data_IF_190617471908
#
_entry.id   IF_190617471908
#
_cell.length_a   1.000
_cell.length_b   1.000
_cell.length_c   1.000
_cell.angle_alpha   90.00
_cell.angle_beta   90.00
_cell.angle_gamma   90.00
#
_symmetry.space_group_name_H-M   'P 1'
#
loop_
_entity.id
_entity.type
_entity.pdbx_description
1 polymer ?
#
# COMPACT_ATOMS: atom_id res chain seq x y z
N UNK A 1 -60.71 -7.83 -74.91
CA UNK A 1 -59.51 -9.24 -74.97
C UNK A 1 -58.43 -8.25 -74.71
N UNK A 2 -57.82 -7.72 -73.91
CA UNK A 2 -57.36 -8.31 -72.35
C UNK A 2 -56.83 -7.02 -71.88
N UNK A 3 -57.18 -6.97 -70.12
CA UNK A 3 -56.58 -5.70 -69.27
C UNK A 3 -55.16 -6.67 -68.83
N UNK A 4 -54.55 -5.64 -68.55
CA UNK A 4 -53.28 -5.81 -67.42
C UNK A 4 -53.29 -4.34 -66.84
N UNK A 5 -53.71 -4.38 -65.80
CA UNK A 5 -53.15 -3.68 -64.63
C UNK A 5 -51.92 -3.82 -64.39
N UNK A 6 -50.92 -2.79 -64.06
CA UNK A 6 -49.64 -2.57 -63.11
C UNK A 6 -49.39 -1.51 -62.29
N UNK A 7 -49.77 -1.79 -60.95
CA UNK A 7 -49.63 -0.95 -59.97
C UNK A 7 -47.84 -1.40 -59.94
N UNK A 8 -47.34 -0.29 -59.37
CA UNK A 8 -46.16 -0.22 -59.38
C UNK A 8 -46.00 0.51 -57.65
N UNK A 9 -45.76 -0.40 -56.82
CA UNK A 9 -45.26 -0.05 -55.71
C UNK A 9 -44.20 0.84 -55.10
N UNK A 10 -44.11 2.08 -54.74
CA UNK A 10 -43.12 2.76 -54.18
C UNK A 10 -42.74 2.33 -52.68
N UNK A 11 -41.15 1.29 -53.05
CA UNK A 11 -40.61 0.87 -52.04
C UNK A 11 -39.93 2.47 -51.94
N UNK A 12 -40.03 2.99 -50.19
CA UNK A 12 -39.14 4.12 -49.69
C UNK A 12 -38.34 3.18 -49.05
N UNK A 13 -37.05 2.93 -49.60
CA UNK A 13 -36.24 2.85 -48.90
C UNK A 13 -35.62 3.87 -47.47
N UNK A 14 -36.24 3.82 -46.78
CA UNK A 14 -35.54 4.88 -45.49
C UNK A 14 -34.64 3.87 -44.83
N UNK A 15 -33.24 4.78 -45.75
CA UNK A 15 -31.64 4.30 -45.03
C UNK A 15 -31.85 5.67 -44.00
N UNK A 16 -31.77 4.60 -42.86
CA UNK A 16 -31.57 5.17 -41.04
C UNK A 16 -29.60 4.68 -41.52
N UNK A 17 -29.20 5.82 -42.00
CA UNK A 17 -27.96 5.90 -41.83
C UNK A 17 -27.72 6.67 -40.50
N UNK A 18 -27.80 5.23 -39.62
CA UNK A 18 -27.03 5.67 -37.95
C UNK A 18 -25.80 5.54 -38.26
N UNK A 19 -25.29 6.71 -38.08
CA UNK A 19 -24.01 7.28 -38.07
C UNK A 19 -23.68 6.15 -36.37
N UNK A 20 -22.69 5.85 -36.75
CA UNK A 20 -21.83 5.41 -34.88
C UNK A 20 -21.71 6.67 -34.46
N UNK A 21 -22.07 7.54 -34.15
CA UNK A 21 -21.71 8.30 -32.76
C UNK A 21 -20.78 7.95 -31.85
N UNK A 22 -19.49 7.71 -32.49
CA UNK A 22 -18.38 7.91 -31.29
C UNK A 22 -18.28 8.59 -30.49
N UNK A 23 -19.04 8.07 -28.80
CA UNK A 23 -19.23 8.51 -27.89
C UNK A 23 -17.65 8.77 -27.39
N UNK A 24 -17.21 9.78 -27.56
CA UNK A 24 -15.92 10.14 -26.98
C UNK A 24 -16.71 10.46 -25.52
N UNK A 25 -16.13 9.33 -24.72
CA UNK A 25 -16.55 9.47 -23.33
C UNK A 25 -15.39 10.33 -22.98
N UNK A 26 -15.60 11.44 -22.80
CA UNK A 26 -14.99 12.63 -22.03
C UNK A 26 -14.81 12.01 -20.76
N UNK A 27 -13.70 11.16 -20.92
CA UNK A 27 -12.93 11.00 -19.51
C UNK A 27 -12.46 12.20 -18.66
N UNK A 28 -12.73 12.46 -17.59
CA UNK A 28 -13.18 13.50 -16.85
C UNK A 28 -10.86 13.54 -16.35
N UNK A 29 -10.57 14.13 -17.16
CA UNK A 29 -9.22 14.62 -17.39
C UNK A 29 -8.48 15.56 -16.00
N UNK A 30 -8.04 15.25 -14.99
CA UNK A 30 -7.21 15.63 -14.13
C UNK A 30 -5.41 15.07 -14.52
N UNK A 31 -4.70 16.16 -14.82
CA UNK A 31 -3.70 15.64 -15.71
C UNK A 31 -2.65 14.33 -14.30
N UNK A 32 -2.96 14.50 -13.33
CA UNK A 32 -2.92 13.11 -12.36
C UNK A 32 -3.51 12.02 -12.23
N UNK A 33 -5.18 12.24 -12.69
CA UNK A 33 -6.00 11.44 -12.56
C UNK A 33 -7.07 10.93 -13.30
N UNK A 34 -7.22 9.91 -14.21
CA UNK A 34 -8.09 9.48 -15.21
C UNK A 34 -8.61 7.95 -14.76
N UNK A 35 -9.52 8.02 -14.75
CA UNK A 35 -10.52 7.18 -14.28
C UNK A 35 -11.36 6.39 -15.44
N UNK A 36 -11.27 4.97 -15.08
CA UNK A 36 -11.55 4.01 -16.20
C UNK A 36 -12.72 3.70 -16.13
N UNK A 37 -13.62 4.81 -17.55
CA UNK A 37 -15.40 4.77 -17.19
C UNK A 37 -15.79 4.01 -18.34
N UNK A 38 -14.86 2.66 -18.79
CA UNK A 38 -15.10 1.55 -19.62
C UNK A 38 -15.10 0.54 -18.79
N UNK A 39 -15.02 0.47 -17.50
CA UNK A 39 -15.24 -0.17 -16.39
C UNK A 39 -16.66 -0.27 -15.89
N UNK A 40 -17.08 -1.50 -15.99
CA UNK A 40 -18.43 -1.51 -14.81
C UNK A 40 -18.49 -1.49 -14.02
N UNK A 41 -17.35 -1.41 -12.89
CA UNK A 41 -17.03 -1.20 -11.69
C UNK A 41 -16.82 0.03 -11.32
N UNK A 42 -17.11 1.09 -12.37
CA UNK A 42 -16.71 2.54 -12.12
C UNK A 42 -18.28 2.96 -12.74
N UNK A 43 -19.73 2.37 -12.63
CA UNK A 43 -20.82 2.63 -12.86
C UNK A 43 -21.44 4.64 -12.36
N UNK A 44 -20.74 4.44 -10.56
CA UNK A 44 -20.88 5.57 -9.89
C UNK A 44 -19.37 6.81 -9.84
N UNK A 45 -18.46 6.34 -10.48
CA UNK A 45 -17.19 6.75 -9.89
C UNK A 45 -17.26 8.35 -10.72
N UNK A 46 -16.95 9.31 -9.99
CA UNK A 46 -17.07 10.55 -10.65
C UNK A 46 -16.02 11.45 -10.43
N UNK A 47 -14.90 12.39 -11.45
CA UNK A 47 -14.20 13.08 -10.74
C UNK A 47 -14.63 14.98 -10.56
N UNK A 48 -14.38 15.46 -9.41
CA UNK A 48 -14.61 16.71 -9.68
C UNK A 48 -13.39 17.41 -9.55
N UNK A 49 -12.78 18.39 -9.97
CA UNK A 49 -12.09 19.36 -9.70
C UNK A 49 -12.42 20.09 -8.74
N UNK A 50 -11.86 21.24 -7.89
CA UNK A 50 -12.25 22.34 -7.17
C UNK A 50 -11.29 23.16 -7.63
N UNK A 51 -11.27 24.72 -7.65
CA UNK A 51 -10.36 25.68 -8.45
C UNK A 51 -9.41 25.79 -6.48
N UNK A 52 -9.35 25.05 -5.76
CA UNK A 52 -8.81 25.41 -4.63
C UNK A 52 -7.96 24.83 -3.96
N UNK A 53 -6.89 24.22 -5.85
CA UNK A 53 -6.08 22.90 -5.13
C UNK A 53 -6.18 21.29 -4.77
N UNK A 54 -7.82 20.91 -5.01
CA UNK A 54 -8.40 19.68 -4.64
C UNK A 54 -8.72 19.50 -5.58
N UNK A 55 -8.44 17.27 -5.50
CA UNK A 55 -9.32 16.92 -6.71
C UNK A 55 -9.92 16.18 -5.46
N UNK A 56 -11.64 16.06 -5.87
CA UNK A 56 -12.10 15.53 -5.23
C UNK A 56 -12.94 13.92 -6.18
N UNK A 57 -12.62 13.21 -5.75
CA UNK A 57 -13.04 11.77 -6.19
C UNK A 57 -14.14 11.50 -5.67
N UNK A 58 -15.63 11.48 -6.25
CA UNK A 58 -16.82 10.43 -5.54
C UNK A 58 -16.72 9.12 -5.65
N UNK A 59 -16.17 8.25 -4.72
CA UNK A 59 -15.86 7.04 -5.35
C UNK A 59 -17.10 5.97 -5.38
N UNK A 60 -16.91 4.98 -6.18
CA UNK A 60 -18.46 4.36 -6.12
C UNK A 60 -18.80 3.83 -4.50
N UNK A 61 -20.59 3.47 -5.10
CA UNK A 61 -20.84 2.95 -4.09
C UNK A 61 -20.78 1.56 -3.22
N UNK A 62 -20.53 1.76 -2.45
CA UNK A 62 -19.80 0.18 -2.06
C UNK A 62 -20.66 -0.43 -2.06
N UNK A 63 -20.33 -2.08 -2.36
CA UNK A 63 -21.20 -2.95 -2.40
C UNK A 63 -21.63 -4.03 -0.35
N UNK A 64 -22.68 -4.34 -0.56
CA UNK A 64 -23.43 -5.13 0.30
C UNK A 64 -22.06 -5.41 1.68
N UNK A 65 -20.98 -5.50 1.60
CA UNK A 65 -19.59 -5.88 2.11
C UNK A 65 -18.74 -4.56 2.86
N UNK A 66 -19.16 -3.31 2.10
CA UNK A 66 -18.52 -2.00 2.33
C UNK A 66 -17.75 -1.78 1.76
N UNK A 67 -17.24 -2.12 0.41
CA UNK A 67 -16.07 -2.06 -0.32
C UNK A 67 -16.24 -1.43 -1.53
N UNK A 68 -15.37 0.11 -1.69
CA UNK A 68 -15.89 0.10 -2.41
C UNK A 68 -14.51 -0.04 -3.53
N UNK A 69 -14.96 -0.26 -5.14
CA UNK A 69 -13.94 -1.05 -5.69
C UNK A 69 -14.52 0.19 -6.91
N UNK A 70 -12.90 1.01 -6.84
CA UNK A 70 -12.44 2.29 -8.15
C UNK A 70 -11.81 1.58 -9.06
N UNK A 71 -11.72 1.92 -10.47
CA UNK A 71 -10.58 1.58 -11.20
C UNK A 71 -10.07 2.78 -11.80
N UNK A 72 -8.77 2.67 -12.28
CA UNK A 72 -8.45 4.33 -12.74
C UNK A 72 -7.18 3.30 -14.18
N UNK A 73 -6.95 4.54 -15.37
CA UNK A 73 -6.21 4.59 -16.19
C UNK A 73 -5.13 5.12 -15.98
N UNK A 74 -5.39 6.04 -14.62
CA UNK A 74 -4.08 6.66 -14.27
C UNK A 74 -4.50 7.05 -12.68
N UNK A 75 -3.32 6.79 -11.43
CA UNK A 75 -3.70 7.24 -10.52
C UNK A 75 -2.82 7.89 -9.82
N UNK A 76 -2.37 8.97 -9.80
CA UNK A 76 -0.91 10.21 -9.46
C UNK A 76 -1.52 11.29 -8.60
N UNK A 77 -0.86 11.15 -7.50
CA UNK A 77 -1.08 12.46 -6.90
C UNK A 77 0.21 13.33 -7.01
N UNK A 78 -0.21 14.65 -6.36
CA UNK A 78 0.72 15.78 -7.08
C UNK A 78 1.09 16.50 -5.79
N UNK A 79 2.20 16.87 -5.45
CA UNK A 79 3.05 18.19 -4.42
C UNK A 79 1.67 18.90 -4.01
N UNK A 80 1.18 19.69 -2.93
CA UNK A 80 0.50 21.12 -3.31
C UNK A 80 -0.46 20.55 -3.69
N UNK A 81 -1.53 19.65 -4.13
CA UNK A 81 -2.10 18.75 -4.69
C UNK A 81 -3.31 17.79 -3.56
N UNK A 82 -4.05 18.35 -2.84
CA UNK A 82 -5.09 17.54 -1.95
C UNK A 82 -5.82 16.28 -3.21
N UNK A 83 -5.87 15.20 -2.85
CA UNK A 83 -6.92 14.44 -3.24
C UNK A 83 -7.84 13.51 -2.44
N UNK A 84 -8.84 13.72 -2.68
CA UNK A 84 -10.08 13.30 -1.53
C UNK A 84 -10.63 12.47 -2.23
N UNK A 85 -10.94 11.01 -1.55
CA UNK A 85 -11.65 9.77 -1.87
C UNK A 85 -13.03 10.53 -0.83
N UNK A 86 -13.94 10.46 -1.92
CA UNK A 86 -15.52 11.27 -1.32
C UNK A 86 -16.08 10.10 -0.85
N UNK A 87 -15.67 9.67 0.94
CA UNK A 87 -16.68 8.63 1.69
C UNK A 87 -17.82 9.29 2.17
N UNK A 88 -17.81 10.34 2.17
CA UNK A 88 -19.29 11.24 2.81
C UNK A 88 -20.47 10.89 2.02
N UNK A 89 -21.42 9.70 2.59
CA UNK A 89 -22.59 9.28 2.23
C UNK A 89 -23.71 10.22 1.97
N UNK A 90 -23.43 11.47 2.81
CA UNK A 90 -24.27 13.05 2.39
C UNK A 90 -23.76 13.67 1.37
N UNK A 91 -22.64 13.59 1.26
CA UNK A 91 -22.25 14.37 -0.15
C UNK A 91 -21.70 13.86 -1.49
N UNK A 92 -21.58 12.46 -1.37
CA UNK A 92 -21.31 11.41 -2.62
C UNK A 92 -22.75 11.27 -3.14
N UNK A 93 -22.98 11.60 -4.23
CA UNK A 93 -24.04 12.03 -4.35
C UNK A 93 -24.89 10.97 -4.73
N UNK A 94 -24.05 10.02 -5.62
CA UNK A 94 -24.73 8.48 -5.52
C UNK A 94 -24.91 7.60 -3.99
N UNK A 95 -24.30 7.75 -3.38
CA UNK A 95 -24.25 7.40 -2.30
C UNK A 95 -25.32 7.66 -1.56
N UNK A 96 -26.32 8.80 -1.71
CA UNK A 96 -27.01 9.93 -1.33
C UNK A 96 -28.11 9.14 -1.81
N UNK A 97 -28.08 8.94 -3.39
CA UNK A 97 -29.17 8.80 -4.43
C UNK A 97 -29.54 7.36 -3.65
N UNK A 98 -28.93 6.90 -3.83
CA UNK A 98 -29.30 5.27 -3.29
C UNK A 98 -29.27 4.85 -1.77
N UNK A 99 -28.80 6.04 -1.06
CA UNK A 99 -29.14 5.79 0.55
C UNK A 99 -28.15 4.73 1.40
N UNK A 100 -26.70 4.75 0.50
CA UNK A 100 -26.28 3.82 1.03
C UNK A 100 -24.84 4.34 2.07
N UNK A 101 -24.23 3.46 2.73
CA UNK A 101 -23.90 3.62 3.66
C UNK A 101 -22.22 3.87 3.26
N UNK A 102 -21.64 4.72 3.93
CA UNK A 102 -19.89 4.89 3.90
C UNK A 102 -19.10 3.46 3.30
N UNK A 103 -18.09 3.39 2.65
CA UNK A 103 -16.96 2.40 2.55
C UNK A 103 -16.21 2.45 4.10
N UNK A 104 -16.09 0.58 4.55
CA UNK A 104 -15.26 0.94 5.16
C UNK A 104 -13.56 0.63 4.58
N UNK A 105 -13.56 0.37 3.17
CA UNK A 105 -12.64 -0.46 2.32
C UNK A 105 -12.53 0.65 1.12
N UNK A 106 -11.46 1.24 0.39
CA UNK A 106 -11.99 2.04 -0.62
C UNK A 106 -10.42 1.41 -1.57
N UNK A 107 -10.92 0.19 -2.13
CA UNK A 107 -9.61 0.11 -3.38
C UNK A 107 -9.93 1.02 -4.75
N UNK A 108 -8.47 1.54 -5.09
CA UNK A 108 -8.11 2.00 -6.13
C UNK A 108 -6.96 1.01 -6.70
N UNK A 109 -7.13 0.76 -8.01
CA UNK A 109 -6.72 -0.47 -8.87
C UNK A 109 -6.48 0.49 -10.39
N UNK A 110 -5.15 0.40 -10.53
CA UNK A 110 -4.89 1.05 -12.10
C UNK A 110 -4.77 -0.56 -12.81
N UNK A 111 -5.80 0.03 -14.02
CA UNK A 111 -5.64 -1.12 -15.14
C UNK A 111 -4.67 -1.04 -16.48
N UNK A 112 -3.99 0.16 -16.62
CA UNK A 112 -3.27 0.62 -17.76
C UNK A 112 -2.08 0.15 -17.57
N UNK A 113 -1.12 0.24 -18.48
CA UNK A 113 0.09 -0.05 -18.09
C UNK A 113 0.74 1.20 -17.65
N UNK A 114 0.70 2.49 -17.00
CA UNK A 114 1.51 3.18 -16.20
C UNK A 114 1.35 2.83 -14.73
N UNK A 115 2.48 3.58 -14.33
CA UNK A 115 3.01 3.75 -13.12
C UNK A 115 1.94 4.71 -12.04
N UNK A 116 2.34 4.31 -10.87
CA UNK A 116 1.15 5.37 -9.90
C UNK A 116 2.42 5.72 -9.64
N UNK A 117 2.14 7.26 -9.26
CA UNK A 117 3.49 8.40 -8.67
C UNK A 117 2.05 8.95 -7.42
N UNK A 118 2.55 8.83 -6.35
CA UNK A 118 1.94 9.26 -5.34
C UNK A 118 3.12 10.32 -4.55
N UNK A 119 2.55 11.71 -4.47
CA UNK A 119 3.16 13.24 -3.97
C UNK A 119 2.02 13.70 -3.38
N UNK A 120 1.98 13.90 -1.88
CA UNK A 120 1.36 14.74 -1.52
C UNK A 120 -0.05 14.19 -0.59
N UNK A 121 -0.63 14.70 -0.53
CA UNK A 121 -2.39 14.41 0.55
C UNK A 121 -3.16 13.29 -0.23
N UNK A 122 -3.16 12.31 0.03
CA UNK A 122 -4.24 11.49 0.03
C UNK A 122 -5.22 11.42 1.28
N UNK A 123 -6.30 11.90 0.85
CA UNK A 123 -7.28 11.86 2.41
C UNK A 123 -8.64 11.64 1.86
N UNK A 124 -8.87 10.76 3.09
CA UNK A 124 -11.03 10.33 3.02
C UNK A 124 -11.58 11.34 3.23
N UNK A 125 -12.44 12.11 2.78
CA UNK A 125 -13.62 12.79 2.98
C UNK A 125 -14.58 12.10 3.77
N UNK A 126 -15.62 12.26 4.78
CA UNK A 126 -16.33 11.49 5.69
C UNK A 126 -15.74 10.44 6.54
N UNK A 127 -16.77 9.48 6.28
CA UNK A 127 -16.40 8.63 7.55
C UNK A 127 -14.42 7.89 7.24
N UNK A 128 -13.85 7.97 8.35
CA UNK A 128 -12.53 7.20 8.00
C UNK A 128 -12.60 5.71 6.94
N UNK A 129 -11.97 5.19 6.20
CA UNK A 129 -12.18 3.95 5.67
C UNK A 129 -10.28 3.42 5.07
N UNK A 130 -10.11 2.13 4.98
CA UNK A 130 -8.64 1.47 4.52
C UNK A 130 -9.13 2.01 3.17
N UNK A 131 -7.37 2.27 2.89
CA UNK A 131 -7.09 2.06 1.74
C UNK A 131 -6.36 1.16 0.63
N UNK A 132 -6.77 0.83 -0.60
CA UNK A 132 -5.84 -0.12 -1.05
C UNK A 132 -5.36 0.40 -2.25
N UNK A 133 -4.31 0.62 -2.57
CA UNK A 133 -3.89 1.00 -4.34
C UNK A 133 -3.49 0.01 -4.83
N UNK A 134 -3.42 -0.17 -5.89
CA UNK A 134 -3.27 -1.92 -6.87
C UNK A 134 -2.87 -1.29 -8.00
N UNK A 135 -1.40 -1.18 -8.13
CA UNK A 135 -0.94 -1.03 -9.55
C UNK A 135 0.25 -2.28 -10.55
N UNK A 136 0.06 -3.32 -10.85
CA UNK A 136 1.00 -3.93 -11.12
C UNK A 136 2.09 -3.89 -11.99
N UNK A 137 1.76 -2.42 -11.91
CA UNK A 137 3.60 -1.56 -12.98
C UNK A 137 3.74 -0.74 -12.32
N UNK A 138 3.77 -0.81 -10.67
CA UNK A 138 4.83 -0.16 -9.92
C UNK A 138 3.86 0.41 -9.44
N UNK A 139 4.89 1.41 -7.58
CA UNK A 139 3.81 2.55 -6.92
C UNK A 139 5.32 2.85 -6.74
N UNK A 140 5.17 4.66 -6.72
CA UNK A 140 6.60 5.43 -6.53
C UNK A 140 5.47 6.15 -5.23
N UNK A 141 6.48 6.83 -3.69
CA UNK A 141 5.68 7.30 -3.03
C UNK A 141 6.91 8.46 -2.71
N UNK A 142 7.03 9.63 -3.14
CA UNK A 142 7.62 10.50 -2.74
C UNK A 142 6.73 11.72 -1.35
N UNK A 143 7.32 11.54 -0.15
CA UNK A 143 6.47 12.64 0.53
C UNK A 143 5.33 12.24 0.45
N UNK A 144 4.74 11.05 0.60
CA UNK A 144 3.13 10.78 0.32
C UNK A 144 2.80 11.44 1.47
N UNK A 145 1.31 11.11 1.90
CA UNK A 145 0.47 11.58 3.07
C UNK A 145 -0.76 11.03 3.12
N UNK A 146 -1.28 10.30 3.53
CA UNK A 146 -2.40 10.01 4.09
C UNK A 146 -3.32 10.79 5.03
N UNK A 147 -4.49 10.48 5.33
CA UNK A 147 -5.45 11.37 6.82
C UNK A 147 -6.25 10.86 6.03
N UNK A 148 -7.10 10.47 7.65
CA UNK A 148 -8.67 9.86 8.16
C UNK A 148 -8.66 8.34 7.53
N UNK A 149 -7.59 7.51 7.46
CA UNK A 149 -7.60 6.73 6.72
C UNK A 149 -7.35 5.44 8.32
N UNK A 150 -7.92 4.36 8.05
CA UNK A 150 -7.52 3.11 9.39
C UNK A 150 -6.42 2.40 8.96
N UNK A 151 -5.96 2.51 7.95
CA UNK A 151 -4.70 2.05 7.20
C UNK A 151 -4.51 2.26 5.81
N UNK A 152 -3.12 1.78 5.28
CA UNK A 152 -3.23 1.35 3.58
C UNK A 152 -2.42 0.09 3.48
N UNK A 153 -2.93 -0.09 2.22
CA UNK A 153 -2.57 -1.13 1.68
C UNK A 153 -1.91 -0.59 0.30
N UNK A 154 -0.30 -0.72 0.03
CA UNK A 154 0.33 -0.09 -1.45
C UNK A 154 0.68 -1.73 -2.04
N UNK A 155 0.27 -1.94 -2.93
CA UNK A 155 0.25 -3.40 -4.14
C UNK A 155 0.70 -2.76 -5.08
N UNK A 156 2.04 -3.41 -5.37
CA UNK A 156 2.62 -3.34 -6.58
C UNK A 156 2.40 -5.12 -7.29
N UNK A 157 1.39 -5.38 -7.99
CA UNK A 157 0.86 -6.60 -8.43
C UNK A 157 -0.61 -6.64 -8.80
N UNK A 158 -1.23 -7.80 -9.35
CA UNK A 158 -2.42 -8.28 -9.57
C UNK A 158 -3.04 -8.30 -7.99
N UNK A 159 -4.54 -7.88 -8.29
CA UNK A 159 -5.28 -7.97 -6.93
C UNK A 159 -7.01 -8.59 -7.94
N UNK A 160 -7.52 -9.41 -6.74
CA UNK A 160 -8.91 -10.16 -7.03
C UNK A 160 -10.07 -10.14 -5.85
N UNK A 161 -11.09 -9.37 -6.01
CA UNK A 161 -11.36 -9.27 -4.72
C UNK A 161 -12.54 -10.31 -5.22
N UNK A 162 -13.34 -11.16 -4.19
CA UNK A 162 -14.33 -11.72 -4.56
C UNK A 162 -15.00 -12.62 -2.86
N UNK A 163 -16.26 -11.97 -2.54
CA UNK A 163 -16.72 -12.61 -1.38
C UNK A 163 -16.18 -12.64 0.06
N UNK A 164 -15.19 -11.15 0.01
CA UNK A 164 -15.26 -10.40 1.47
C UNK A 164 -13.48 -10.83 1.43
N UNK A 165 -12.80 -11.52 0.16
CA UNK A 165 -11.48 -12.17 0.30
C UNK A 165 -11.05 -11.39 -0.90
N UNK A 166 -9.88 -10.41 -0.24
CA UNK A 166 -8.66 -10.29 -1.14
C UNK A 166 -7.34 -10.91 -1.41
N UNK A 167 -7.67 -11.73 -2.55
CA UNK A 167 -5.75 -12.00 -3.22
C UNK A 167 -4.83 -10.85 -4.09
N UNK A 168 -4.09 -11.31 -3.70
CA UNK A 168 -2.76 -10.51 -4.35
C UNK A 168 -2.17 -11.62 -4.51
N UNK A 169 -1.23 -11.00 -6.10
CA UNK A 169 -0.19 -11.96 -6.55
C UNK A 169 0.63 -10.81 -6.80
N UNK A 170 2.00 -10.90 -6.18
CA UNK A 170 3.01 -10.06 -6.73
C UNK A 170 4.34 -10.88 -7.64
N UNK A 171 5.22 -10.04 -8.56
CA UNK A 171 6.27 -11.16 -9.59
C UNK A 171 7.39 -9.93 -9.17
N UNK A 172 7.42 -9.06 -10.57
CA UNK A 172 8.62 -8.29 -10.43
C UNK A 172 8.17 -6.56 -10.35
N UNK A 173 6.92 -6.43 -10.16
CA UNK A 173 6.22 -4.83 -9.57
C UNK A 173 7.21 -4.67 -8.66
N UNK A 174 7.34 -2.83 -8.90
CA UNK A 174 8.30 -2.49 -8.06
C UNK A 174 7.74 -0.84 -7.03
N UNK A 175 7.98 -1.46 -5.66
CA UNK A 175 7.36 0.16 -4.54
C UNK A 175 8.59 0.80 -4.19
N UNK A 176 8.47 1.82 -4.87
CA UNK A 176 9.76 2.69 -4.64
C UNK A 176 9.25 4.11 -3.32
N UNK A 177 10.34 4.00 -2.26
CA UNK A 177 9.89 5.24 -1.93
C UNK A 177 11.49 6.21 -2.13
N UNK A 178 10.75 7.69 -1.52
CA UNK A 178 11.93 9.17 -1.83
C UNK A 178 11.44 9.60 -1.48
N UNK A 179 12.57 11.02 -1.55
CA UNK A 179 12.23 12.21 -0.50
C UNK A 179 12.21 11.95 1.24
N UNK A 180 11.12 11.84 1.47
CA UNK A 180 10.58 12.06 3.27
C UNK A 180 9.73 10.33 3.32
N UNK A 181 9.63 9.77 2.03
CA UNK A 181 8.65 8.25 1.81
C UNK A 181 7.55 9.14 2.60
N UNK A 182 6.64 8.78 3.23
CA UNK A 182 5.87 8.49 4.12
C UNK A 182 6.04 9.27 5.05
N UNK A 183 5.60 10.56 5.24
CA UNK A 183 6.00 11.12 6.41
C UNK A 183 4.56 12.38 7.20
N UNK A 184 4.64 12.13 7.99
CA UNK A 184 3.53 13.19 8.59
C UNK A 184 4.20 14.18 9.35
N UNK A 185 3.31 15.69 9.17
CA UNK A 185 4.34 16.79 9.24
C UNK A 185 4.83 16.82 10.83
N UNK A 186 5.61 16.77 11.03
CA UNK A 186 6.54 16.81 12.66
C UNK A 186 7.86 16.09 12.54
N UNK A 187 8.40 17.28 13.60
CA UNK A 187 9.60 16.61 14.00
C UNK A 187 9.56 15.85 15.59
N UNK A 188 8.37 15.68 15.51
CA UNK A 188 8.83 15.18 17.05
C UNK A 188 8.49 13.36 17.10
N UNK A 189 8.84 12.89 18.47
CA UNK A 189 8.96 11.39 18.44
C UNK A 189 7.27 10.55 18.11
N UNK A 190 7.67 8.77 17.62
CA UNK A 190 6.24 7.93 18.42
C UNK A 190 5.30 8.72 18.91
N UNK A 191 5.49 9.07 19.81
CA UNK A 191 4.73 9.47 21.41
C UNK A 191 3.45 10.02 21.13
N UNK A 192 3.46 10.83 19.49
CA UNK A 192 2.45 11.90 19.22
C UNK A 192 1.63 10.70 18.22
N UNK A 193 0.42 9.69 17.80
CA UNK A 193 -0.05 8.95 17.57
C UNK A 193 -0.18 9.88 15.74
N UNK A 194 0.74 9.57 14.85
CA UNK A 194 0.92 10.71 14.19
C UNK A 194 -0.35 10.96 13.40
N UNK A 195 -0.68 11.50 13.04
CA UNK A 195 -2.18 12.73 12.76
C UNK A 195 -2.45 11.79 10.89
N UNK A 196 -1.28 11.10 10.62
CA UNK A 196 -1.97 10.79 9.38
C UNK A 196 -1.69 9.22 8.90
N UNK A 197 -0.91 8.59 9.25
CA UNK A 197 -1.18 6.80 9.14
C UNK A 197 -0.89 5.80 10.43
N UNK A 198 -1.35 5.00 10.58
CA UNK A 198 -1.80 3.93 12.07
C UNK A 198 -1.26 3.01 11.53
N UNK A 199 -1.75 2.45 10.47
CA UNK A 199 -1.35 1.21 9.89
C UNK A 199 -0.57 1.42 7.79
N UNK A 200 0.44 0.86 7.80
CA UNK A 200 1.05 0.36 6.32
C UNK A 200 1.24 -1.10 6.28
N UNK A 201 0.91 -1.21 4.65
CA UNK A 201 1.24 -2.60 4.64
C UNK A 201 1.55 -2.74 2.77
N UNK A 202 2.52 -3.41 2.51
CA UNK A 202 3.54 -3.02 1.38
C UNK A 202 3.46 -4.51 0.80
N UNK A 203 2.98 -5.06 -0.59
CA UNK A 203 3.02 -6.14 -1.23
C UNK A 203 3.68 -5.47 -2.17
N UNK A 204 4.96 -6.21 -2.81
CA UNK A 204 5.47 -6.21 -4.14
C UNK A 204 6.24 -7.28 -4.07
N UNK A 205 6.65 -7.08 -6.13
CA UNK A 205 7.96 -8.21 -6.02
C UNK A 205 9.67 -7.44 -5.40
N UNK A 206 9.52 -6.16 -5.55
CA UNK A 206 10.93 -5.22 -5.12
C UNK A 206 10.16 -4.08 -4.36
N UNK A 207 10.88 -4.17 -3.11
CA UNK A 207 11.19 -2.71 -2.45
C UNK A 207 12.31 -1.71 -2.32
N UNK A 208 12.45 -0.93 -2.26
CA UNK A 208 13.36 -0.23 -2.98
C UNK A 208 13.14 1.41 -1.98
N UNK A 209 14.01 1.72 -1.00
CA UNK A 209 13.85 3.25 -0.36
C UNK A 209 14.92 3.96 -1.01
N UNK A 210 15.16 4.93 -1.66
CA UNK A 210 15.98 5.69 -2.20
C UNK A 210 16.21 6.86 -1.48
N UNK A 211 18.01 7.72 -1.85
CA UNK A 211 18.21 8.65 -1.68
C UNK A 211 17.32 9.91 -0.08
N UNK A 212 17.66 8.90 1.23
CA UNK A 212 17.40 9.54 2.53
C UNK A 212 15.80 8.96 3.05
N UNK A 213 15.04 8.30 2.25
CA UNK A 213 13.32 7.86 1.72
C UNK A 213 13.69 7.53 3.26
N UNK A 214 12.45 8.10 4.10
CA UNK A 214 11.62 7.69 5.60
C UNK A 214 10.29 6.95 5.51
N UNK A 215 10.21 5.85 6.34
CA UNK A 215 8.78 5.84 5.99
C UNK A 215 8.41 5.83 8.10
N UNK A 216 8.00 6.59 8.48
CA UNK A 216 7.30 6.50 9.98
C UNK A 216 5.56 6.71 9.79
N UNK A 217 5.63 4.94 10.21
CA UNK A 217 4.15 4.23 10.34
C UNK A 217 4.55 3.53 11.68
N UNK A 218 3.38 4.02 12.24
CA UNK A 218 3.04 3.16 13.56
C UNK A 218 3.63 1.84 13.70
N UNK A 219 2.10 0.55 12.57
CA UNK A 219 2.49 -0.71 12.29
C UNK A 219 2.38 -0.61 11.00
N UNK A 220 4.01 -1.67 10.61
CA UNK A 220 4.38 -1.95 8.92
C UNK A 220 3.85 -3.12 9.26
N UNK A 221 4.12 -3.62 7.73
CA UNK A 221 4.14 -5.00 7.29
C UNK A 221 4.65 -5.40 5.85
N UNK A 222 5.44 -5.59 5.56
CA UNK A 222 6.03 -5.73 4.06
C UNK A 222 6.11 -7.24 3.96
N UNK A 223 5.04 -7.37 2.48
CA UNK A 223 5.49 -9.16 1.72
C UNK A 223 5.97 -8.77 0.50
N UNK A 224 7.26 -9.45 0.55
CA UNK A 224 8.32 -9.08 -0.26
C UNK A 224 8.56 -10.15 -1.49
N UNK A 225 8.25 -10.02 -2.46
CA UNK A 225 9.15 -11.03 -3.82
C UNK A 225 7.92 -11.93 -4.36
N UNK A 226 8.39 -13.24 -5.04
CA UNK A 226 6.94 -13.46 -5.59
C UNK A 226 6.09 -13.98 -4.68
N UNK A 227 4.60 -13.60 -4.50
CA UNK A 227 4.09 -14.66 -3.50
C UNK A 227 2.39 -14.60 -4.19
N UNK A 228 1.93 -15.42 -3.72
CA UNK A 228 0.28 -15.55 -3.80
C UNK A 228 -0.09 -15.12 -2.18
N UNK A 229 -0.92 -13.98 -1.98
CA UNK A 229 -1.35 -14.07 -0.68
C UNK A 229 -2.88 -13.68 -0.51
N UNK A 230 -3.69 -14.47 0.52
CA UNK A 230 -4.79 -13.80 0.36
C UNK A 230 -5.26 -13.89 1.68
N UNK A 231 -6.08 -12.66 2.03
CA UNK A 231 -6.39 -12.20 3.19
C UNK A 231 -8.12 -11.64 3.28
N UNK A 232 -8.72 -11.37 4.43
CA UNK A 232 -9.88 -10.87 4.54
C UNK A 232 -9.59 -9.42 4.34
N UNK A 233 -10.70 -8.92 3.53
CA UNK A 233 -10.86 -7.63 3.06
C UNK A 233 -10.60 -6.19 4.14
N UNK A 234 -10.68 -7.34 5.48
CA UNK A 234 -11.00 -6.16 6.76
C UNK A 234 -9.86 -6.80 7.54
N UNK A 235 -9.17 -7.67 8.19
CA UNK A 235 -8.12 -7.90 8.74
C UNK A 235 -7.01 -7.66 8.47
N UNK A 236 -6.10 -7.03 9.57
CA UNK A 236 -4.98 -5.64 9.67
C UNK A 236 -3.69 -7.12 9.84
N UNK A 237 -4.00 -7.83 10.23
CA UNK A 237 -2.71 -8.62 11.00
C UNK A 237 -2.18 -10.47 11.35
N UNK A 238 -3.81 -10.78 11.33
CA UNK A 238 -3.56 -12.10 12.15
C UNK A 238 -3.60 -13.38 11.13
N UNK A 239 -4.06 -13.20 9.74
CA UNK A 239 -4.11 -14.44 9.08
C UNK A 239 -3.60 -14.52 7.77
N UNK A 240 -2.61 -14.03 7.56
CA UNK A 240 -1.98 -14.46 5.96
C UNK A 240 -1.33 -15.65 5.67
N UNK A 241 -1.73 -16.31 4.85
CA UNK A 241 -1.37 -17.19 3.99
C UNK A 241 -0.49 -16.71 3.20
N UNK A 242 0.35 -17.03 2.33
CA UNK A 242 1.21 -16.58 2.10
C UNK A 242 2.07 -17.64 0.88
N UNK A 243 2.00 -18.17 0.08
CA UNK A 243 2.58 -18.91 -0.79
C UNK A 243 3.58 -17.99 -1.55
N UNK A 244 4.46 -18.59 -1.57
CA UNK A 244 5.88 -18.56 -2.88
C UNK A 244 5.75 -19.04 -3.70
N UNK A 245 6.11 -17.64 -4.67
CA UNK A 245 6.07 -18.76 -5.85
C UNK A 245 7.47 -18.75 -6.59
N UNK A 246 8.00 -19.99 -7.59
CA UNK A 246 8.66 -19.59 -8.36
C UNK A 246 8.97 -18.26 -9.44
N UNK A 247 10.18 -17.51 -9.46
CA UNK A 247 9.75 -16.56 -9.97
C UNK A 247 11.46 -15.92 -9.75
N UNK A 248 11.99 -14.97 -10.77
CA UNK A 248 13.14 -14.17 -10.89
C UNK A 248 13.63 -13.67 -8.91
N UNK A 249 14.67 -13.62 -8.71
CA UNK A 249 15.22 -13.24 -7.65
C UNK A 249 14.79 -11.16 -7.61
N UNK A 250 14.28 -11.17 -6.25
CA UNK A 250 13.89 -10.00 -5.85
C UNK A 250 14.23 -8.97 -4.97
N UNK A 251 14.30 -8.29 -4.00
CA UNK A 251 14.65 -7.47 -3.55
C UNK A 251 14.01 -6.69 -2.84
N UNK A 252 14.14 -6.58 -1.28
CA UNK A 252 14.01 -5.69 -0.30
C UNK A 252 15.56 -4.91 -0.04
N UNK A 253 15.26 -3.28 -0.50
CA UNK A 253 16.46 -2.38 0.12
C UNK A 253 16.51 -1.41 0.69
N UNK A 254 16.38 -1.43 1.80
CA UNK A 254 17.14 0.24 2.76
C UNK A 254 18.23 0.57 2.00
N UNK A 255 18.01 1.64 1.00
CA UNK A 255 19.49 2.41 0.70
C UNK A 255 19.88 3.27 2.08
N UNK A 256 21.57 3.76 2.00
CA UNK A 256 22.19 4.70 2.59
C UNK A 256 21.10 6.02 2.85
N UNK A 257 21.34 6.03 4.36
CA UNK A 257 20.59 7.38 4.74
C UNK A 257 19.18 6.84 4.25
N UNK A 258 18.32 6.05 4.10
CA UNK A 258 17.12 5.56 4.47
C UNK A 258 16.63 5.06 5.92
N UNK A 259 15.58 5.53 6.02
CA UNK A 259 15.31 5.23 7.64
C UNK A 259 13.75 4.39 7.43
N UNK A 260 13.62 3.37 8.34
CA UNK A 260 11.96 2.91 8.72
C UNK A 260 11.67 3.23 10.39
N UNK A 261 11.07 3.92 10.57
CA UNK A 261 10.53 3.73 12.06
C UNK A 261 9.13 3.54 12.10
N UNK A 262 8.81 2.50 13.41
CA UNK A 262 7.76 1.51 13.46
C UNK A 262 7.70 1.24 14.97
N UNK A 263 6.48 0.84 15.41
CA UNK A 263 6.34 0.79 17.03
C UNK A 263 6.40 -1.11 16.81
N UNK A 264 5.52 -1.33 15.41
CA UNK A 264 5.42 -2.72 14.81
C UNK A 264 5.92 -2.95 13.52
N UNK A 265 7.12 -3.59 13.55
CA UNK A 265 7.72 -3.93 12.11
C UNK A 265 7.45 -5.33 11.88
N UNK A 266 6.77 -5.38 10.81
CA UNK A 266 7.28 -6.97 9.98
C UNK A 266 7.64 -7.50 8.55
N UNK A 267 8.58 -7.76 8.71
CA UNK A 267 8.82 -8.15 6.96
C UNK A 267 9.16 -9.57 6.72
N UNK A 268 8.73 -9.88 5.68
CA UNK A 268 7.98 -11.47 5.20
C UNK A 268 8.97 -11.10 3.73
N UNK A 269 9.72 -12.15 3.57
CA UNK A 269 10.08 -12.16 2.24
C UNK A 269 9.95 -13.52 1.78
N UNK A 270 9.55 -13.99 0.39
CA UNK A 270 9.37 -14.82 -0.14
C UNK A 270 10.98 -15.91 -0.52
N UNK A 271 11.12 -17.22 -0.59
CA UNK A 271 12.41 -17.88 -1.19
C UNK A 271 12.39 -16.84 -2.17
N UNK A 272 14.20 -17.09 -2.58
CA UNK A 272 14.63 -15.79 -3.74
C UNK A 272 14.62 -14.54 -3.45
N UNK A 273 14.10 -14.11 -2.51
CA UNK A 273 14.57 -12.64 -2.20
C UNK A 273 15.08 -12.50 -1.40
N UNK A 274 16.11 -10.94 -1.73
CA UNK A 274 16.91 -10.59 -0.64
C UNK A 274 16.51 -9.76 -0.27
N UNK A 275 17.06 -9.42 1.70
CA UNK A 275 16.77 -8.58 2.30
C UNK A 275 18.40 -7.63 2.27
N UNK A 276 18.31 -6.11 1.87
CA UNK A 276 19.56 -5.46 1.51
C UNK A 276 19.47 -4.29 2.30
N UNK A 277 19.89 -4.21 3.67
CA UNK A 277 19.67 -3.13 4.58
C UNK A 277 20.87 -2.20 4.72
N UNK A 278 21.08 -0.82 3.95
CA UNK A 278 22.19 -0.42 3.97
C UNK A 278 21.93 1.20 4.84
N UNK A 279 20.36 0.87 5.56
CA UNK A 279 20.16 2.14 6.21
C UNK A 279 19.70 1.57 7.47
N UNK A 280 18.61 2.34 8.00
CA UNK A 280 18.36 2.20 9.82
C UNK A 280 16.81 1.72 9.33
N UNK A 281 16.89 0.52 10.15
CA UNK A 281 15.62 -0.29 10.50
C UNK A 281 15.61 0.34 12.23
N UNK A 282 14.24 0.49 12.62
CA UNK A 282 14.28 0.83 13.73
C UNK A 282 12.99 0.97 14.40
N UNK A 283 12.14 0.25 15.46
CA UNK A 283 11.67 0.02 15.96
C UNK A 283 11.16 0.62 17.41
N UNK A 284 10.74 1.13 18.17
CA UNK A 284 10.72 1.62 19.29
C UNK A 284 8.95 1.45 19.97
N UNK A 285 9.17 0.89 21.13
CA UNK A 285 7.78 0.58 22.35
C UNK A 285 7.29 2.51 22.19
N UNK A 286 6.26 2.31 22.24
CA UNK A 286 4.77 3.78 23.44
C UNK A 286 4.54 3.15 24.09
N UNK A 287 3.95 4.07 24.55
CA UNK A 287 2.59 3.54 25.68
C UNK A 287 1.62 2.36 25.49
N UNK A 288 1.16 2.55 24.21
CA UNK A 288 0.42 1.60 23.95
C UNK A 288 0.79 0.31 23.05
N UNK A 289 1.99 0.41 22.43
CA UNK A 289 2.45 -0.91 21.79
C UNK A 289 3.63 -1.29 22.42
N UNK A 290 4.29 -2.15 22.73
CA UNK A 290 5.53 -3.13 22.16
C UNK A 290 6.29 -2.76 21.11
N UNK A 291 7.51 -2.68 21.42
CA UNK A 291 8.49 -2.28 20.26
C UNK A 291 8.37 -3.98 19.71
N UNK A 292 7.65 -3.90 18.82
CA UNK A 292 8.01 -5.38 17.76
C UNK A 292 8.88 -5.28 16.53
N UNK A 293 10.07 -6.05 16.39
CA UNK A 293 10.72 -6.16 15.13
C UNK A 293 10.45 -7.49 14.57
N UNK A 294 9.85 -7.98 14.10
CA UNK A 294 10.19 -9.58 13.01
C UNK A 294 10.43 -9.27 11.62
N UNK A 295 11.23 -10.22 11.34
CA UNK A 295 11.98 -9.98 9.83
C UNK A 295 12.17 -11.86 9.58
N UNK A 296 11.60 -12.25 8.43
CA UNK A 296 11.40 -13.96 7.82
C UNK A 296 12.09 -13.29 6.64
N UNK A 297 12.71 -13.78 6.74
CA UNK A 297 13.79 -13.47 5.28
C UNK A 297 14.53 -14.44 4.76
N UNK A 298 14.97 -15.24 3.40
CA UNK A 298 16.05 -16.48 3.30
C UNK A 298 17.34 -15.77 3.23
N UNK A 299 17.76 -14.49 3.05
CA UNK A 299 19.09 -13.74 3.08
C UNK A 299 19.28 -12.36 3.40
N UNK A 300 19.62 -12.16 4.51
CA UNK A 300 19.67 -10.52 4.97
C UNK A 300 21.15 -10.56 4.99
N UNK A 301 21.12 -9.28 4.44
CA UNK A 301 23.13 -8.58 4.42
C UNK A 301 22.19 -7.14 4.66
N UNK A 302 22.89 -7.27 6.30
CA UNK A 302 22.71 -5.46 7.50
C UNK A 302 24.29 -5.21 6.83
N UNK A 303 24.18 -3.95 6.38
CA UNK A 303 25.38 -2.80 6.88
C UNK A 303 25.45 -1.76 7.29
N UNK A 304 24.45 -1.76 8.27
CA UNK A 304 24.36 -0.62 8.94
C UNK A 304 23.10 -0.98 10.12
N UNK A 305 21.67 -0.34 10.26
CA UNK A 305 21.56 -0.47 11.92
C UNK A 305 19.84 -1.57 12.01
N UNK A 306 19.85 -2.00 12.47
CA UNK A 306 18.63 -3.04 13.07
C UNK A 306 18.43 -3.00 14.14
N UNK A 307 17.22 -1.93 15.22
CA UNK A 307 17.47 -1.81 16.22
C UNK A 307 15.94 -1.77 16.44
N UNK A 308 15.83 -2.41 18.08
CA UNK A 308 14.08 -2.22 18.87
C UNK A 308 14.71 -1.69 20.00
N UNK A 309 13.82 -0.90 20.50
CA UNK A 309 13.68 0.23 21.95
C UNK A 309 12.57 0.21 23.14
N UNK A 310 12.84 -0.17 23.81
CA UNK A 310 11.82 -0.15 24.32
C UNK A 310 11.82 0.95 25.18
N UNK A 311 10.39 1.46 26.05
CA UNK A 311 10.17 2.81 26.78
C UNK A 311 10.07 2.62 28.01
N UNK A 312 9.91 3.28 28.61
CA UNK A 312 9.84 3.65 30.71
C UNK A 312 8.60 4.28 30.43
N UNK A 313 7.60 3.80 31.27
CA UNK A 313 6.14 4.85 32.18
C UNK A 313 6.53 4.49 33.31
N UNK A 314 6.50 5.94 33.42
CA UNK A 314 6.18 7.00 34.77
C UNK A 314 7.16 5.68 36.29
N UNK A 315 8.44 5.93 35.83
CA UNK A 315 9.50 5.43 36.28
C UNK A 315 9.65 4.27 37.13
N UNK A 316 8.88 3.24 36.73
CA UNK A 316 8.62 1.74 37.73
C UNK A 316 8.14 0.67 36.27
N UNK A 317 7.43 1.03 35.25
CA UNK A 317 7.03 -0.48 34.18
C UNK A 317 7.98 0.24 32.71
N UNK A 318 8.29 -0.89 32.34
CA UNK A 318 9.38 -0.69 31.20
C UNK A 318 8.52 -1.51 30.19
N UNK A 319 8.10 -0.97 29.28
CA UNK A 319 7.75 -1.40 28.02
C UNK A 319 8.78 -1.62 27.16
N UNK A 320 8.86 -3.46 26.94
CA UNK A 320 10.04 -4.07 26.84
C UNK A 320 9.98 -3.49 24.91
N UNK A 321 11.07 -4.28 23.89
CA UNK A 321 10.93 -4.67 22.89
C UNK A 321 11.65 -5.72 22.11
N UNK A 322 11.28 -6.38 21.14
CA UNK A 322 11.60 -7.43 20.88
C UNK A 322 12.13 -7.47 19.15
N UNK A 323 13.06 -8.18 18.53
CA UNK A 323 13.67 -8.48 17.46
C UNK A 323 13.71 -10.13 17.64
N UNK A 324 12.55 -10.39 15.87
CA UNK A 324 12.76 -12.01 16.50
C UNK A 324 13.39 -11.89 14.51
N UNK A 325 14.12 -12.04 14.31
CA UNK A 325 14.95 -12.85 13.04
C UNK A 325 15.24 -14.50 12.84
N UNK A 326 14.42 -14.49 11.30
CA UNK A 326 14.52 -16.09 10.80
C UNK A 326 14.83 -15.58 9.58
N UNK A 327 15.87 -16.32 9.28
CA UNK A 327 17.05 -16.49 7.97
C UNK A 327 17.99 -17.82 7.57
N UNK A 328 18.05 -18.15 6.60
CA UNK A 328 18.62 -19.21 6.16
C UNK A 328 20.59 -18.23 6.03
N UNK A 329 20.48 -17.42 5.67
CA UNK A 329 21.94 -16.72 5.98
C UNK A 329 21.57 -14.87 6.27
N UNK A 330 22.11 -15.05 7.41
CA UNK A 330 22.86 -13.31 7.72
C UNK A 330 24.15 -13.11 7.74
N UNK A 331 24.35 -12.25 6.77
CA UNK A 331 25.41 -11.32 6.83
C UNK A 331 24.99 -10.11 7.78
N UNK A 332 26.23 -9.93 8.44
CA UNK A 332 26.33 -8.50 9.87
C UNK A 332 27.51 -7.63 9.17
N UNK A 333 27.56 -6.99 8.55
CA UNK A 333 28.78 -6.46 8.46
C UNK A 333 29.69 -5.58 9.34
N UNK A 334 30.80 -5.31 9.43
CA UNK A 334 31.69 -4.92 10.94
C UNK A 334 31.20 -4.03 11.67
N UNK A 335 30.48 -3.07 11.24
CA UNK A 335 30.03 -1.08 11.18
C UNK A 335 28.91 -1.78 11.67
N UNK A 336 27.61 -3.10 10.91
CA UNK A 336 26.34 -2.96 11.23
C UNK A 336 25.88 -3.39 12.63
N UNK A 337 25.10 -3.44 13.16
CA UNK A 337 24.48 -3.67 14.55
C UNK A 337 22.73 -4.28 14.22
N UNK A 338 22.88 -4.99 15.05
CA UNK A 338 21.30 -5.95 15.24
C UNK A 338 21.51 -5.69 17.53
N UNK A 339 20.15 -4.76 17.55
CA UNK A 339 20.47 -4.01 18.96
C UNK A 339 18.98 -4.21 19.53
N UNK A 340 18.51 -4.32 20.75
CA UNK A 340 17.93 -3.95 21.54
C UNK A 340 17.71 -3.27 22.94
N UNK A 341 17.02 -2.76 23.51
CA UNK A 341 17.78 -1.58 24.65
C UNK A 341 17.02 -2.46 25.99
N UNK A 342 15.44 -3.21 26.09
CA UNK A 342 15.12 -3.32 26.83
C UNK A 342 14.19 -4.49 26.22
N UNK A 343 15.05 -5.74 25.81
CA UNK A 343 14.15 -7.22 25.68
C UNK A 343 14.51 -8.00 24.91
N UNK A 344 13.83 -8.91 24.16
CA UNK A 344 15.05 -10.38 23.51
C UNK A 344 15.22 -9.91 22.37
N UNK A 345 16.47 -10.65 21.93
CA UNK A 345 16.98 -10.69 20.71
C UNK A 345 16.72 -11.62 19.96
N UNK A 346 16.17 -12.93 19.28
CA UNK A 346 15.82 -14.24 18.45
C UNK A 346 16.57 -14.14 17.29
N UNK A 347 17.65 -15.08 16.94
CA UNK A 347 17.77 -15.39 15.74
C UNK A 347 18.01 -17.34 15.36
N UNK A 348 17.72 -16.92 14.65
CA UNK A 348 16.94 -18.18 13.86
C UNK A 348 16.90 -18.92 12.72
N UNK A 349 18.07 -19.99 12.39
CA UNK A 349 18.47 -20.54 10.99
C UNK A 349 17.04 -21.61 10.85
N UNK A 350 16.56 -21.67 9.88
CA UNK A 350 16.04 -22.45 9.19
C UNK A 350 16.89 -24.16 9.27
N UNK A 351 16.34 -25.00 10.28
CA UNK A 351 16.88 -26.22 9.83
C UNK A 351 18.09 -26.62 9.64
N UNK A 352 19.04 -25.42 11.14
CA UNK A 352 20.76 -26.15 11.22
C UNK A 352 21.38 -26.23 10.11
N UNK A 353 21.22 -25.33 8.57
CA UNK A 353 21.76 -25.51 8.27
C UNK A 353 22.41 -23.93 7.62
N UNK A 354 22.20 -22.83 8.50
CA UNK A 354 22.31 -21.44 8.20
C UNK A 354 23.81 -21.13 8.83
N UNK A 355 24.19 -20.12 7.97
CA UNK A 355 25.50 -19.05 8.74
C UNK A 355 25.25 -17.91 9.25
N UNK A 356 25.81 -17.84 10.41
CA UNK A 356 25.88 -16.66 11.00
C UNK A 356 27.38 -16.04 10.79
N UNK A 357 27.61 -14.81 10.22
CA UNK A 357 28.96 -13.60 10.20
C UNK A 357 28.88 -13.28 11.72
N UNK A 358 29.85 -13.76 12.54
CA UNK A 358 29.95 -13.54 14.36
C UNK A 358 30.00 -11.92 15.02
N UNK A 359 30.09 -11.04 13.78
CA UNK A 359 30.18 -9.75 14.35
C UNK A 359 28.57 -9.05 15.24
N UNK A 360 27.83 -10.19 15.62
CA UNK A 360 27.08 -9.66 16.54
C UNK A 360 27.08 -9.17 17.78
N UNK A 361 27.36 -7.66 18.20
CA UNK A 361 27.53 -7.50 19.72
C UNK A 361 26.62 -7.18 20.37
N UNK A 362 26.37 -8.69 21.43
CA UNK A 362 25.53 -8.42 22.44
C UNK A 362 25.60 -7.55 23.11
N UNK A 363 25.85 -5.86 23.08
CA UNK A 363 25.63 -5.39 24.22
C UNK A 363 24.49 -4.99 25.16
N UNK A 364 24.35 -6.20 26.21
CA UNK A 364 23.16 -5.28 27.21
C UNK A 364 23.85 -4.17 27.63
N UNK A 365 23.76 -2.85 27.72
CA UNK A 365 24.07 -2.02 29.21
C UNK A 365 23.37 -2.60 30.49
N UNK A 366 24.48 -2.87 31.28
CA UNK A 366 23.85 -2.96 32.72
C UNK A 366 23.54 -2.27 33.05
N UNK A 367 22.61 -1.22 33.63
CA UNK A 367 21.76 -0.52 34.52
C UNK A 367 22.40 -1.01 35.63
N UNK A 368 22.89 0.04 36.18
CA UNK A 368 23.43 0.34 37.55
C UNK A 368 21.83 0.71 37.97
#
# INVERSE_FOLDING_TARGET
MHKKNNFAYSLLVLSLLSTPTLATNKGIRYNGIIIDSLSEKNKSNKLIISNQGEVNIDINVPDNNGVSHNQFLRFNTRKGITVQLNNDSKQNKNMLTLGSQSAKLIINQVNSTEKTNLHGLLEIKGSPAKIVIVNPNGISCNNCQFSNTTGVDLVAGKMNYANKKISYQTDKGKIIFTGLGIWGNGRSSIDEKSKFLSNLTVYAGNVRFNNGAKVNVAKQFYVIGNVKTKIDAFNNYSNRRSLGLAGEKTTFTLEKNSQIHANQLRIFTSEGTYLNNNGAITVAANKEDIGDLSIKADHIANKHIIAAYGTIENNKNIIPSSINITTKHLINHQDAGIKASEGIVTLETYKGKGYFDINIKKVFPKIN
#
